data_IF_329414950564
#
_entry.id   IF_329414950564
#
_cell.length_a   1.000
_cell.length_b   1.000
_cell.length_c   1.000
_cell.angle_alpha   90.00
_cell.angle_beta   90.00
_cell.angle_gamma   90.00
#
_symmetry.space_group_name_H-M   'P 1'
#
loop_
_entity.id
_entity.type
_entity.pdbx_description
1 polymer ?
#
# COMPACT_ATOMS: atom_id res chain seq x y z
N UNK A 1 -16.49 21.88 14.09
CA UNK A 1 -15.61 20.15 14.53
C UNK A 1 -15.01 20.21 13.11
N UNK A 2 -13.92 20.02 12.77
CA UNK A 2 -13.13 19.92 11.74
C UNK A 2 -12.90 18.11 11.80
N UNK A 3 -13.69 17.08 10.98
CA UNK A 3 -13.39 16.07 11.07
C UNK A 3 -11.87 15.98 11.00
N UNK A 4 -10.96 15.36 10.92
CA UNK A 4 -9.49 14.64 11.07
C UNK A 4 -9.95 13.34 9.67
N UNK A 5 -10.22 13.68 8.47
CA UNK A 5 -10.41 13.01 8.01
C UNK A 5 -9.48 12.25 7.90
N UNK A 6 -9.17 11.49 8.46
CA UNK A 6 -7.82 10.01 8.16
C UNK A 6 -7.99 9.59 7.10
N UNK A 7 -6.94 10.17 6.02
CA UNK A 7 -6.95 9.57 4.71
C UNK A 7 -6.12 7.74 5.08
N UNK A 8 -6.98 7.09 4.39
CA UNK A 8 -6.24 5.85 4.09
C UNK A 8 -5.05 5.86 2.92
N UNK A 9 -4.11 4.98 3.30
CA UNK A 9 -3.18 4.38 1.71
C UNK A 9 -3.23 3.10 1.86
N UNK A 10 -3.49 2.56 0.97
CA UNK A 10 -2.88 1.23 0.81
C UNK A 10 -1.70 0.69 0.10
N UNK A 11 -0.59 -0.07 0.67
CA UNK A 11 0.53 -0.37 0.12
C UNK A 11 0.14 -1.79 -0.53
N UNK A 12 0.96 -1.74 -2.06
CA UNK A 12 0.63 -3.39 -2.82
C UNK A 12 1.70 -3.75 -3.28
N UNK A 13 2.47 -4.79 -3.44
CA UNK A 13 3.21 -5.82 -3.78
C UNK A 13 2.83 -7.13 -4.59
N UNK A 14 3.29 -6.80 -5.86
CA UNK A 14 2.13 -8.08 -6.68
C UNK A 14 3.51 -8.77 -7.82
N UNK A 15 3.28 -10.07 -8.28
CA UNK A 15 3.88 -10.78 -8.99
C UNK A 15 3.47 -10.10 -10.52
N UNK A 16 4.58 -10.20 -11.53
CA UNK A 16 3.59 -9.38 -12.92
C UNK A 16 2.71 -10.64 -13.86
N UNK A 17 2.63 -11.90 -12.96
CA UNK A 17 1.54 -12.50 -13.46
C UNK A 17 0.10 -11.95 -12.55
N UNK A 18 0.14 -11.08 -11.66
CA UNK A 18 -0.81 -10.65 -11.24
C UNK A 18 -2.10 -10.08 -11.98
N UNK A 19 -3.64 -9.93 -11.69
CA UNK A 19 -4.22 -8.80 -12.93
C UNK A 19 -4.68 -7.46 -11.92
N UNK A 20 -5.54 -6.55 -12.74
CA UNK A 20 -5.95 -5.75 -11.77
C UNK A 20 -6.89 -6.07 -10.73
N UNK A 21 -7.61 -7.42 -11.27
CA UNK A 21 -8.83 -7.26 -10.12
C UNK A 21 -8.63 -8.26 -8.79
N UNK A 22 -7.19 -8.62 -8.94
CA UNK A 22 -6.67 -9.68 -8.06
C UNK A 22 -6.17 -8.83 -6.68
N UNK A 23 -5.50 -7.16 -7.61
CA UNK A 23 -5.17 -6.11 -6.83
C UNK A 23 -6.04 -5.64 -5.68
N UNK A 24 -7.65 -5.24 -6.50
CA UNK A 24 -8.38 -4.77 -5.83
C UNK A 24 -9.28 -5.39 -5.21
N UNK A 25 -9.70 -6.61 -5.19
CA UNK A 25 -10.44 -7.80 -3.96
C UNK A 25 -9.54 -7.63 -2.93
N UNK A 26 -7.89 -7.79 -2.82
CA UNK A 26 -7.06 -7.68 -2.07
C UNK A 26 -6.98 -6.30 -0.91
N UNK A 27 -7.22 -5.46 -1.92
CA UNK A 27 -7.48 -4.08 -1.54
C UNK A 27 -9.00 -3.67 -0.46
N UNK A 28 -10.11 -4.53 -0.93
CA UNK A 28 -11.08 -4.18 -0.53
C UNK A 28 -10.91 -5.55 0.89
N UNK A 29 -10.64 -6.44 0.42
CA UNK A 29 -10.80 -7.34 1.48
C UNK A 29 -9.50 -6.60 2.71
N UNK A 30 -8.52 -5.84 2.33
CA UNK A 30 -7.99 -5.16 3.68
C UNK A 30 -8.57 -4.37 4.32
N UNK A 31 -9.80 -3.32 3.62
CA UNK A 31 -10.05 -2.35 4.02
C UNK A 31 -11.42 -3.63 5.21
N UNK A 32 -11.78 -4.10 4.32
CA UNK A 32 -12.93 -4.69 5.53
C UNK A 32 -12.05 -5.55 6.77
N UNK A 33 -10.65 -5.82 6.56
CA UNK A 33 -9.98 -6.56 7.95
C UNK A 33 -10.07 -5.02 8.93
N UNK A 34 -9.83 -4.30 8.29
CA UNK A 34 -9.70 -2.67 9.28
C UNK A 34 -10.33 -2.07 9.48
N UNK A 35 -11.76 -2.66 9.22
CA UNK A 35 -13.28 -1.69 9.64
C UNK A 35 -12.73 -0.35 9.09
N UNK A 36 -12.12 -0.05 8.11
CA UNK A 36 -12.22 1.06 7.25
C UNK A 36 -13.31 1.05 6.10
N UNK A 37 -13.85 2.60 6.30
CA UNK A 37 -14.73 2.78 4.74
C UNK A 37 -13.73 2.81 3.37
N UNK A 38 -14.90 2.38 2.02
CA UNK A 38 -13.88 2.40 1.28
C UNK A 38 -13.45 3.93 0.97
N UNK A 39 -14.02 4.85 1.17
CA UNK A 39 -14.30 6.43 1.05
C UNK A 39 -13.07 6.83 1.53
N UNK A 40 -12.79 6.19 2.79
CA UNK A 40 -11.91 6.67 3.24
C UNK A 40 -10.34 6.41 2.98
N UNK A 41 -10.05 5.34 1.67
CA UNK A 41 -8.74 4.87 0.73
C UNK A 41 -8.67 6.32 -0.07
N UNK A 42 -7.88 6.72 -0.36
CA UNK A 42 -7.37 7.54 -1.32
C UNK A 42 -6.34 7.60 -2.47
N UNK A 43 -5.77 6.90 -2.04
CA UNK A 43 -3.90 6.13 -2.73
C UNK A 43 -3.81 4.80 -2.30
N UNK A 44 -3.16 3.99 -3.67
CA UNK A 44 -2.97 2.98 -4.00
C UNK A 44 -1.35 3.53 -4.17
N UNK A 45 -0.52 2.87 -3.53
CA UNK A 45 0.98 2.58 -3.34
C UNK A 45 1.55 1.33 -3.93
N UNK A 46 2.91 1.55 -4.69
CA UNK A 46 3.64 0.71 -5.31
C UNK A 46 4.99 0.90 -5.10
N UNK A 47 5.96 0.08 -5.38
CA UNK A 47 7.19 0.65 -5.17
C UNK A 47 7.34 0.89 -7.06
N UNK A 48 8.51 1.80 -7.60
CA UNK A 48 8.41 1.93 -8.87
C UNK A 48 8.56 0.88 -9.92
N UNK A 49 9.38 0.33 -9.76
CA UNK A 49 9.25 -0.63 -10.29
C UNK A 49 8.53 -1.57 -10.88
N UNK A 50 7.02 -1.41 -9.99
CA UNK A 50 5.78 -2.15 -10.20
C UNK A 50 4.80 -1.04 -10.78
N UNK A 51 5.49 0.11 -10.94
CA UNK A 51 4.36 1.26 -10.76
C UNK A 51 3.65 1.59 -12.29
N UNK A 52 4.69 1.51 -13.37
CA UNK A 52 4.32 1.59 -14.52
C UNK A 52 3.55 0.22 -15.25
N UNK A 53 3.15 -0.83 -14.50
CA UNK A 53 2.49 -1.60 -14.87
C UNK A 53 1.15 -1.33 -15.25
N UNK A 54 0.41 -2.03 -15.94
CA UNK A 54 -1.22 -1.66 -16.21
C UNK A 54 -2.34 -2.59 -15.19
N UNK A 55 -1.84 -3.55 -14.51
CA UNK A 55 -2.53 -4.23 -13.68
C UNK A 55 -2.79 -3.19 -12.33
N UNK A 56 -1.41 -2.39 -12.72
CA UNK A 56 -1.76 -1.36 -11.22
C UNK A 56 -2.35 -0.19 -11.34
N UNK A 57 -1.83 0.12 -12.53
CA UNK A 57 -2.82 1.12 -13.28
C UNK A 57 -4.51 1.03 -13.05
N UNK A 58 -4.85 0.61 -13.57
CA UNK A 58 -5.86 -0.28 -13.84
C UNK A 58 -6.85 -0.16 -13.04
N UNK A 59 -5.98 -1.29 -11.70
CA UNK A 59 -6.66 -0.96 -10.49
C UNK A 59 -7.22 -0.07 -9.38
N UNK A 60 -6.25 0.83 -9.25
CA UNK A 60 -6.22 2.21 -9.11
C UNK A 60 -7.52 3.12 -9.35
N UNK A 61 -7.35 3.22 -11.05
CA UNK A 61 -8.66 3.38 -10.98
C UNK A 61 -10.13 2.35 -11.33
N UNK A 62 -9.82 1.64 -11.12
CA UNK A 62 -11.41 0.72 -10.56
C UNK A 62 -11.77 1.30 -8.90
N UNK A 63 -10.86 1.29 -8.22
CA UNK A 63 -10.63 1.78 -7.03
C UNK A 63 -11.40 3.21 -6.85
N UNK A 64 -11.21 4.49 -7.48
CA UNK A 64 -11.09 5.62 -7.64
C UNK A 64 -10.34 6.24 -6.85
N UNK A 65 -8.86 5.59 -6.91
CA UNK A 65 -7.82 6.02 -6.04
C UNK A 65 -6.97 6.98 -6.31
N UNK A 66 -5.85 7.68 -6.22
CA UNK A 66 -4.26 8.29 -7.02
C UNK A 66 -3.45 6.98 -6.50
N UNK A 67 -3.11 6.56 -7.64
CA UNK A 67 -1.74 5.28 -7.75
C UNK A 67 -0.55 6.55 -7.45
N UNK A 68 0.31 5.88 -6.55
CA UNK A 68 1.42 6.13 -6.30
C UNK A 68 2.81 5.45 -5.88
N UNK A 69 4.03 5.75 -7.38
CA UNK A 69 4.93 5.64 -7.39
C UNK A 69 5.94 5.68 -6.36
N UNK A 70 6.70 4.89 -5.42
CA UNK A 70 7.53 4.76 -3.96
C UNK A 70 8.81 4.92 -4.95
N UNK A 71 9.69 5.64 -4.64
CA UNK A 71 11.11 5.53 -4.92
C UNK A 71 11.79 4.84 -3.91
N UNK A 72 12.87 3.33 -4.73
CA UNK A 72 13.32 2.21 -3.77
C UNK A 72 13.76 3.14 -2.27
N UNK A 73 14.42 4.25 -2.04
CA UNK A 73 14.90 5.16 -1.44
C UNK A 73 13.90 5.70 -0.27
N UNK A 74 13.27 6.21 -0.91
CA UNK A 74 11.63 6.12 0.22
C UNK A 74 11.31 4.64 0.56
N UNK A 75 11.17 3.97 -0.01
CA UNK A 75 10.71 2.53 0.52
C UNK A 75 11.63 2.01 1.78
N UNK A 76 12.63 2.15 1.57
CA UNK A 76 14.29 1.93 2.21
C UNK A 76 13.85 2.31 3.68
N UNK A 77 13.22 3.84 3.78
CA UNK A 77 13.19 4.71 4.57
C UNK A 77 12.26 4.51 5.20
N UNK A 78 11.19 4.24 4.64
CA UNK A 78 10.20 3.58 5.30
C UNK A 78 10.07 2.00 6.07
N UNK A 79 10.94 1.33 5.59
CA UNK A 79 10.87 0.10 6.05
C UNK A 79 11.19 0.06 7.35
N UNK A 80 11.82 0.76 8.40
CA UNK A 80 12.07 0.65 9.65
C UNK A 80 11.08 0.63 10.32
N UNK A 81 9.79 0.79 10.02
CA UNK A 81 8.42 0.97 10.47
C UNK A 81 7.63 -0.02 10.03
N UNK A 82 7.82 -0.50 9.14
CA UNK A 82 7.13 -1.80 8.97
C UNK A 82 7.19 -3.42 9.90
N UNK A 83 6.05 -3.94 10.14
CA UNK A 83 6.49 -4.68 11.21
C UNK A 83 6.85 -5.96 10.44
N UNK A 84 6.42 -6.47 9.22
CA UNK A 84 6.50 -7.68 8.88
C UNK A 84 8.49 -8.01 8.23
N UNK A 85 8.99 -9.25 8.23
CA UNK A 85 9.90 -9.42 7.67
C UNK A 85 10.04 -10.84 6.18
N UNK A 86 9.98 -10.43 5.70
CA UNK A 86 9.72 -11.16 4.19
C UNK A 86 10.98 -11.55 3.39
N UNK A 87 11.44 -12.92 3.59
CA UNK A 87 13.26 -13.22 3.27
C UNK A 87 13.29 -12.51 1.28
N UNK A 88 12.22 -12.98 0.90
CA UNK A 88 12.06 -12.14 -0.79
C UNK A 88 12.02 -11.07 -1.13
N UNK A 89 11.09 -9.96 -0.08
CA UNK A 89 11.42 -8.98 -0.10
C UNK A 89 12.65 -8.23 0.18
N UNK A 90 13.32 -8.80 1.33
CA UNK A 90 15.01 -8.50 2.22
C UNK A 90 15.94 -8.86 0.66
N UNK A 91 15.57 -9.43 -0.21
CA UNK A 91 16.81 -10.46 -0.76
C UNK A 91 16.17 -9.42 -2.16
N UNK A 92 15.10 -9.06 -2.75
CA UNK A 92 14.93 -8.10 -4.19
C UNK A 92 14.74 -6.65 -3.88
N UNK A 93 14.65 -6.10 -2.79
CA UNK A 93 14.32 -4.63 -2.44
C UNK A 93 14.73 -4.14 -1.12
N UNK A 94 15.67 -4.80 -0.18
CA UNK A 94 16.05 -4.60 1.06
C UNK A 94 15.50 -3.91 2.19
N UNK A 95 13.67 -4.68 2.01
CA UNK A 95 12.88 -4.43 3.16
C UNK A 95 12.45 -5.71 3.25
N UNK A 96 11.83 -5.42 4.42
CA UNK A 96 10.72 -6.82 5.20
C UNK A 96 9.62 -6.84 4.93
N UNK A 97 8.91 -5.88 3.75
CA UNK A 97 7.70 -6.09 2.95
C UNK A 97 7.66 -4.31 2.24
N UNK A 98 7.18 -5.09 0.97
CA UNK A 98 6.93 -3.71 -0.07
C UNK A 98 5.56 -3.09 0.50
N UNK A 99 4.79 -3.73 0.22
CA UNK A 99 3.33 -3.16 0.54
C UNK A 99 3.13 -2.75 1.97
N UNK A 100 4.09 -2.98 2.96
CA UNK A 100 4.22 -1.75 4.44
C UNK A 100 4.79 -0.73 4.22
N UNK A 101 6.17 -0.86 3.42
CA UNK A 101 7.26 0.28 3.13
C UNK A 101 6.03 1.18 2.27
N UNK A 102 5.46 0.87 1.12
CA UNK A 102 5.00 1.84 0.30
C UNK A 102 3.74 2.32 0.73
N UNK A 103 2.59 1.98 1.54
CA UNK A 103 1.84 2.26 2.53
C UNK A 103 2.44 3.44 3.38
N UNK A 104 3.41 3.25 4.32
CA UNK A 104 4.08 3.96 5.07
C UNK A 104 4.70 5.25 4.46
N UNK A 105 5.73 4.95 3.09
CA UNK A 105 6.27 6.14 2.05
C UNK A 105 5.60 6.77 2.01
N UNK A 106 3.91 6.06 1.13
CA UNK A 106 2.83 7.34 0.67
C UNK A 106 1.99 8.16 1.46
N UNK A 107 1.84 7.17 2.61
CA UNK A 107 1.34 8.34 3.67
C UNK A 107 1.89 9.24 4.36
N UNK A 108 3.41 9.14 4.43
CA UNK A 108 4.46 10.13 5.40
C UNK A 108 4.97 9.59 5.93
N UNK A 109 5.75 10.75 6.76
CA UNK A 109 6.66 10.54 8.10
C UNK A 109 5.72 9.94 9.22
N UNK A 110 4.91 10.83 9.25
CA UNK A 110 3.76 10.12 10.81
C UNK A 110 2.68 9.47 10.23
N UNK A 111 3.06 8.42 8.74
CA UNK A 111 2.12 7.38 8.70
C UNK A 111 2.30 6.29 9.25
N UNK A 112 1.21 5.74 9.96
CA UNK A 112 0.98 4.67 10.69
C UNK A 112 0.46 3.15 10.39
N UNK A 113 1.26 1.83 10.18
CA UNK A 113 0.49 0.82 9.96
C UNK A 113 -1.03 0.23 10.53
N UNK A 114 -1.72 0.78 9.87
CA UNK A 114 -3.14 0.17 10.64
C UNK A 114 -3.60 -1.05 10.70
N UNK A 115 -2.95 -2.02 9.19
CA UNK A 115 -3.26 -3.44 8.59
C UNK A 115 -1.56 -3.52 8.86
N UNK A 116 -1.26 -4.79 9.25
CA UNK A 116 -0.15 -5.30 8.47
C UNK A 116 -0.25 -6.19 7.06
N UNK A 117 0.81 -6.73 6.29
CA UNK A 117 0.88 -7.28 5.34
C UNK A 117 -0.58 -8.77 5.09
N UNK A 118 -1.35 -8.65 4.43
CA UNK A 118 -1.98 -9.42 3.74
C UNK A 118 -1.35 -9.89 2.65
N UNK A 119 -1.96 -11.09 2.60
CA UNK A 119 -1.37 -12.21 1.01
C UNK A 119 -2.98 -12.75 0.11
N UNK A 120 -2.81 -12.33 -1.09
CA UNK A 120 -3.66 -13.55 -1.75
C UNK A 120 -2.11 -14.51 -2.53
N UNK A 121 -2.58 -14.93 -3.95
CA UNK A 121 -1.34 -15.87 -4.32
C UNK A 121 -0.74 -14.86 -5.11
N UNK A 122 -1.03 -14.00 -5.72
CA UNK A 122 0.12 -13.10 -6.50
C UNK A 122 0.14 -11.34 -5.66
N UNK A 123 -1.05 -11.06 -4.83
CA UNK A 123 -0.20 -10.02 -4.78
C UNK A 123 -0.82 -10.11 -3.06
N UNK A 124 0.09 -8.85 -2.18
CA UNK A 124 0.39 -8.48 -0.96
C UNK A 124 -0.41 -7.08 -1.01
N UNK A 125 -0.64 -6.75 0.27
CA UNK A 125 -1.14 -5.36 0.78
C UNK A 125 -1.41 -5.12 2.14
N UNK A 126 -0.85 -3.72 2.21
CA UNK A 126 -0.84 -3.72 3.79
C UNK A 126 -1.78 -2.34 3.58
N UNK A 127 -1.67 -1.42 5.16
CA UNK A 127 -2.48 -0.50 5.02
C UNK A 127 -2.49 0.29 6.14
N UNK A 128 -1.91 1.66 5.59
CA UNK A 128 -1.50 2.89 6.58
C UNK A 128 -2.87 3.99 6.72
N UNK A 129 -2.44 4.81 7.70
CA UNK A 129 -2.96 5.56 8.01
C UNK A 129 -2.29 7.28 7.97
N UNK A 130 -2.58 8.08 7.75
CA UNK A 130 -1.78 9.10 7.35
C UNK A 130 -2.95 10.46 7.89
N UNK A 131 -2.13 10.75 8.63
CA UNK A 131 -2.65 12.15 9.57
C UNK A 131 -2.48 13.55 8.60
N UNK A 132 -3.43 14.24 8.48
CA UNK A 132 -3.45 15.25 7.61
C UNK A 132 -3.46 16.58 8.80
N UNK A 133 -1.97 17.00 9.17
CA UNK A 133 -2.15 18.10 9.41
C UNK A 133 -2.63 19.59 8.52
N UNK A 134 -3.71 19.74 9.10
CA UNK A 134 -3.88 21.27 8.28
C UNK A 134 -2.70 22.62 8.59
#
# INVERSE_FOLDING_TARGET
>A
MGGDEAMIVAGVGFRRSADASEIVMLVEQALARAAVKDESLTQLATIEALAFLSAFNEAAHRLAVTPVSVTEQALIAAALRGSTNSARSMAAHGVGSVAEAAALAAGGPQAELILERIASACVTCALARREIHS
#
